data_IF_366701865200
#
_entry.id   IF_366701865200
#
_cell.length_a   1.000
_cell.length_b   1.000
_cell.length_c   1.000
_cell.angle_alpha   90.00
_cell.angle_beta   90.00
_cell.angle_gamma   90.00
#
_symmetry.space_group_name_H-M   'P 1'
#
loop_
_entity.id
_entity.type
_entity.pdbx_description
1 polymer ?
#
# COMPACT_ATOMS: atom_id res chain seq x y z
N UNK A 1 -0.93 6.38 -2.14
CA UNK A 1 -1.50 7.37 -2.78
C UNK A 1 -2.75 7.64 -1.56
N UNK A 2 -3.89 7.17 -1.59
CA UNK A 2 -4.57 7.32 -0.63
C UNK A 2 -3.65 7.98 0.97
N UNK A 3 -3.36 6.78 1.45
CA UNK A 3 -3.01 6.97 2.73
C UNK A 3 -2.24 8.39 3.38
N UNK A 4 -1.62 8.78 2.05
CA UNK A 4 -0.85 9.82 2.22
C UNK A 4 -0.90 11.16 1.68
N UNK A 5 -2.73 10.95 1.34
CA UNK A 5 -3.22 12.33 0.04
C UNK A 5 -2.07 12.69 -1.21
N UNK A 6 -2.01 11.67 -1.56
CA UNK A 6 -1.24 12.32 -2.89
C UNK A 6 -1.94 12.43 -3.52
N UNK A 7 -1.74 13.57 -4.54
CA UNK A 7 -2.55 14.09 -5.43
C UNK A 7 -2.14 15.51 -6.78
N UNK A 8 -2.34 16.11 -7.33
CA UNK A 8 -1.65 17.00 -7.77
C UNK A 8 -2.14 18.35 -7.63
N UNK A 9 -3.11 17.79 -6.75
CA UNK A 9 -4.09 19.30 -5.69
C UNK A 9 -3.72 19.15 -4.15
N UNK A 10 -2.74 18.17 -4.23
CA UNK A 10 -2.37 18.40 -2.56
C UNK A 10 -0.86 18.49 -1.85
N UNK A 11 -0.20 18.74 -3.76
CA UNK A 11 1.10 18.99 -3.70
C UNK A 11 1.49 19.89 -3.31
N UNK A 12 2.88 20.58 -2.70
CA UNK A 12 3.08 21.74 -1.92
C UNK A 12 4.64 22.25 -2.33
N UNK A 13 4.28 23.40 -2.95
CA UNK A 13 5.89 23.57 -2.73
C UNK A 13 6.43 24.77 -1.24
N UNK A 14 7.45 25.48 -1.33
CA UNK A 14 7.83 25.95 0.03
C UNK A 14 7.05 27.75 -0.50
N UNK A 15 6.83 27.70 -1.32
CA UNK A 15 5.67 29.11 -1.85
C UNK A 15 4.53 28.72 -1.20
N UNK A 16 3.55 27.66 -1.73
CA UNK A 16 2.75 27.55 -1.09
C UNK A 16 2.51 27.02 0.42
N UNK A 17 3.42 26.57 1.27
CA UNK A 17 3.29 26.75 2.24
C UNK A 17 3.26 27.63 3.04
N UNK A 18 3.84 28.80 2.68
CA UNK A 18 3.80 30.13 3.45
C UNK A 18 2.18 30.67 3.13
N UNK A 19 2.34 31.29 1.41
CA UNK A 19 1.24 32.09 1.11
C UNK A 19 -0.54 31.23 1.90
N UNK A 20 -0.66 30.18 2.13
CA UNK A 20 -1.76 29.42 2.78
C UNK A 20 -1.42 29.42 4.03
N UNK A 21 -0.46 29.68 4.93
CA UNK A 21 -0.12 29.84 5.98
C UNK A 21 -0.29 28.33 6.67
N UNK A 22 0.45 27.39 6.20
CA UNK A 22 0.44 25.62 6.11
C UNK A 22 1.21 25.97 7.79
N UNK A 23 0.98 25.34 8.74
CA UNK A 23 1.43 24.69 9.77
C UNK A 23 1.70 22.87 9.73
N UNK A 24 2.92 22.96 10.29
CA UNK A 24 3.69 22.03 10.35
C UNK A 24 3.26 20.64 10.15
N UNK A 25 2.07 20.39 11.09
CA UNK A 25 0.84 19.04 11.54
C UNK A 25 0.09 19.26 9.87
N UNK A 26 -0.14 19.85 9.38
CA UNK A 26 -0.94 20.27 8.25
C UNK A 26 -0.77 20.09 6.82
N UNK A 27 0.57 19.38 7.11
CA UNK A 27 1.25 18.53 5.85
C UNK A 27 2.68 17.32 6.56
N UNK A 28 2.98 16.63 4.93
CA UNK A 28 3.47 15.70 6.15
C UNK A 28 4.83 15.94 4.41
N UNK A 29 5.82 15.22 4.93
CA UNK A 29 7.63 15.39 4.23
C UNK A 29 7.11 13.83 3.71
N UNK A 30 7.44 13.61 1.96
CA UNK A 30 7.47 11.96 1.78
C UNK A 30 8.97 11.33 2.01
N UNK A 31 9.22 10.71 1.95
CA UNK A 31 10.70 10.03 1.84
C UNK A 31 11.99 10.56 0.98
N UNK A 32 10.88 10.47 -0.31
CA UNK A 32 11.58 11.34 -1.29
C UNK A 32 11.99 13.18 -1.21
N UNK A 33 11.46 13.54 -0.02
CA UNK A 33 11.82 14.61 0.16
C UNK A 33 10.54 15.94 -0.35
N UNK A 34 9.42 15.62 -1.16
CA UNK A 34 8.11 16.12 -2.03
C UNK A 34 7.65 16.72 -0.30
N UNK A 35 6.49 17.64 -0.53
CA UNK A 35 5.82 17.84 0.58
C UNK A 35 4.25 17.72 -0.28
N UNK A 36 3.52 17.13 0.68
CA UNK A 36 2.04 17.47 0.83
C UNK A 36 0.76 17.60 1.53
N UNK A 37 -0.28 18.39 1.11
CA UNK A 37 -0.91 18.62 2.61
C UNK A 37 -1.79 17.11 2.45
N UNK A 38 -2.24 17.17 4.27
CA UNK A 38 -3.18 16.31 4.72
C UNK A 38 -4.27 16.48 3.88
N UNK A 39 -4.99 14.90 4.18
CA UNK A 39 -6.26 15.12 3.83
C UNK A 39 -7.26 16.68 4.83
N UNK A 40 -7.35 16.60 6.12
CA UNK A 40 -7.91 17.74 6.90
C UNK A 40 -7.63 18.86 6.27
N UNK A 41 -6.90 19.11 5.42
CA UNK A 41 -6.89 20.59 4.81
C UNK A 41 -7.60 20.05 3.60
N UNK A 42 -7.57 19.11 2.78
CA UNK A 42 -7.86 19.80 1.45
C UNK A 42 -7.62 17.66 0.63
N UNK A 43 -9.06 17.66 0.86
CA UNK A 43 -9.32 16.08 0.16
C UNK A 43 -8.65 16.11 -1.64
N UNK A 44 -7.15 15.28 -1.60
CA UNK A 44 -6.82 15.13 -3.43
C UNK A 44 -8.31 14.57 -3.94
N UNK A 45 -7.94 14.82 -5.59
CA UNK A 45 -8.70 14.16 -6.68
C UNK A 45 -8.21 12.71 -6.65
N UNK A 46 -7.09 12.61 -6.68
CA UNK A 46 -6.52 11.22 -7.34
C UNK A 46 -7.09 9.87 -6.11
N UNK A 47 -6.46 10.38 -4.73
CA UNK A 47 -7.33 9.57 -3.31
C UNK A 47 -8.74 9.06 -4.04
N UNK A 48 -9.71 10.11 -4.01
CA UNK A 48 -10.80 9.99 -4.19
C UNK A 48 -11.33 8.87 -5.88
N UNK A 49 -10.43 9.42 -7.03
CA UNK A 49 -10.44 8.34 -8.23
C UNK A 49 -10.31 7.03 -7.25
N UNK A 50 -9.28 6.66 -7.01
CA UNK A 50 -8.80 5.43 -6.35
C UNK A 50 -9.70 4.96 -5.33
N UNK A 51 -10.43 5.53 -4.53
CA UNK A 51 -11.02 5.11 -3.43
C UNK A 51 -13.05 4.55 -4.67
N UNK A 52 -13.15 5.27 -5.50
CA UNK A 52 -14.43 4.43 -6.20
C UNK A 52 -13.45 3.48 -7.46
N UNK A 53 -12.95 3.21 -7.41
CA UNK A 53 -12.05 2.01 -8.16
C UNK A 53 -11.60 0.73 -7.20
N UNK A 54 -11.35 1.06 -6.18
CA UNK A 54 -11.22 -0.21 -5.33
C UNK A 54 -12.61 -0.72 -4.24
N UNK A 55 -13.29 0.58 -4.46
CA UNK A 55 -15.16 0.54 -3.70
C UNK A 55 -15.69 -1.05 -5.50
N UNK A 56 -15.73 -0.06 -6.56
CA UNK A 56 -15.95 -0.87 -7.55
C UNK A 56 -15.33 -2.71 -7.67
N UNK A 57 -13.79 -2.64 -7.63
CA UNK A 57 -12.52 -4.07 -7.24
C UNK A 57 -13.46 -4.85 -6.08
N UNK A 58 -13.54 -4.14 -5.31
CA UNK A 58 -14.24 -4.78 -3.83
C UNK A 58 -15.84 -5.46 -4.10
N UNK A 59 -16.39 -4.91 -4.96
CA UNK A 59 -18.04 -5.29 -5.02
C UNK A 59 -17.47 -6.77 -6.28
N UNK A 60 -16.80 -6.42 -7.37
CA UNK A 60 -16.20 -7.39 -7.91
C UNK A 60 -15.63 -8.72 -7.69
N UNK A 61 -14.69 -9.04 -6.87
CA UNK A 61 -14.30 -9.88 -5.77
C UNK A 61 -15.27 -10.78 -4.98
N UNK A 62 -16.28 -9.52 -4.34
CA UNK A 62 -17.28 -10.17 -3.53
C UNK A 62 -18.32 -11.45 -4.74
N UNK A 63 -18.77 -10.98 -6.31
CA UNK A 63 -19.75 -11.09 -7.02
C UNK A 63 -18.65 -12.52 -7.33
N UNK A 64 -17.43 -12.89 -7.31
CA UNK A 64 -16.54 -13.52 -7.40
C UNK A 64 -16.40 -15.12 -6.61
N UNK A 65 -16.68 -14.28 -5.33
CA UNK A 65 -16.62 -15.14 -3.99
C UNK A 65 -18.04 -16.01 -4.12
N UNK A 66 -18.98 -15.26 -4.66
CA UNK A 66 -20.57 -15.61 -4.31
C UNK A 66 -20.79 -16.82 -5.77
N UNK A 67 -19.99 -16.83 -6.84
CA UNK A 67 -20.21 -16.90 -8.26
C UNK A 67 -19.55 -18.59 -8.07
N UNK A 68 -20.78 -19.55 -8.97
CA UNK A 68 -20.42 -20.69 -8.62
C UNK A 68 -19.85 -21.47 -10.06
N UNK A 69 -20.85 -21.11 -11.17
CA UNK A 69 -20.54 -21.59 -12.42
C UNK A 69 -19.02 -20.80 -12.66
N UNK A 70 -18.17 -22.17 -13.24
CA UNK A 70 -16.59 -21.90 -13.34
C UNK A 70 -16.62 -21.01 -15.25
N UNK A 71 -17.50 -20.58 -15.60
CA UNK A 71 -17.21 -19.66 -16.88
C UNK A 71 -17.77 -18.61 -16.39
N UNK A 72 -18.87 -18.09 -16.01
CA UNK A 72 -18.76 -16.70 -15.29
C UNK A 72 -18.10 -16.71 -14.10
N UNK A 73 -17.26 -17.14 -13.10
CA UNK A 73 -16.19 -17.40 -12.18
C UNK A 73 -14.53 -16.53 -12.72
N UNK A 74 -14.41 -17.06 -14.09
CA UNK A 74 -13.53 -16.88 -14.75
C UNK A 74 -13.85 -15.18 -15.54
N UNK A 75 -14.75 -14.78 -16.30
CA UNK A 75 -15.16 -13.51 -16.62
C UNK A 75 -15.54 -12.43 -15.16
N UNK A 76 -15.39 -12.71 -14.01
CA UNK A 76 -15.35 -11.87 -13.00
C UNK A 76 -14.18 -11.51 -12.30
N UNK A 77 -13.05 -12.66 -12.44
CA UNK A 77 -11.79 -12.71 -12.39
C UNK A 77 -11.50 -11.70 -13.11
N UNK A 78 -11.38 -11.71 -14.65
CA UNK A 78 -11.30 -10.62 -15.57
C UNK A 78 -11.37 -9.63 -15.29
N UNK A 79 -12.77 -9.30 -15.19
CA UNK A 79 -13.00 -8.10 -14.46
C UNK A 79 -12.56 -6.99 -13.31
N UNK A 80 -12.74 -7.81 -12.19
CA UNK A 80 -11.56 -7.16 -11.27
C UNK A 80 -10.06 -7.34 -11.42
N UNK A 81 -9.35 -8.03 -12.27
CA UNK A 81 -8.22 -7.59 -12.88
C UNK A 81 -8.17 -6.34 -13.96
N UNK A 82 -8.80 -6.60 -14.40
CA UNK A 82 -9.29 -4.78 -15.33
C UNK A 82 -9.47 -3.43 -14.21
N UNK A 83 -10.01 -3.48 -13.49
CA UNK A 83 -9.99 -2.62 -12.32
C UNK A 83 -9.36 -2.87 -11.42
N UNK A 84 -8.16 -3.68 -11.03
CA UNK A 84 -6.85 -3.51 -10.60
C UNK A 84 -5.64 -2.64 -11.33
N UNK A 85 -5.58 -3.52 -12.51
CA UNK A 85 -4.55 -2.45 -13.56
C UNK A 85 -5.02 -1.31 -13.73
N UNK A 86 -6.54 -1.07 -13.64
CA UNK A 86 -7.15 0.93 -14.02
C UNK A 86 -6.88 1.49 -12.56
N UNK A 87 -6.76 1.29 -11.57
CA UNK A 87 -5.94 1.40 -10.09
C UNK A 87 -4.68 1.55 -10.08
N UNK A 88 -3.72 0.58 -10.90
CA UNK A 88 -2.09 0.66 -10.98
C UNK A 88 -1.88 1.95 -11.82
N UNK A 89 -2.59 1.76 -13.20
CA UNK A 89 -2.81 3.03 -14.11
C UNK A 89 -2.51 4.18 -13.66
N UNK A 90 -3.51 4.49 -12.77
CA UNK A 90 -3.25 5.77 -12.05
C UNK A 90 -2.05 6.41 -11.42
N UNK A 91 -1.38 5.54 -10.81
CA UNK A 91 0.08 5.74 -10.50
C UNK A 91 0.74 5.84 -11.83
N UNK A 92 0.89 5.23 -12.43
CA UNK A 92 1.80 5.62 -13.87
C UNK A 92 1.48 6.15 -14.76
N UNK A 93 0.11 6.69 -14.79
CA UNK A 93 0.03 7.93 -15.30
C UNK A 93 0.59 9.26 -14.44
N UNK A 94 1.11 9.74 -13.33
CA UNK A 94 1.72 10.51 -12.74
C UNK A 94 2.83 9.81 -13.21
N UNK A 95 3.77 9.17 -13.99
CA UNK A 95 5.34 8.93 -14.10
C UNK A 95 5.26 9.19 -15.46
N UNK A 96 4.33 9.19 -16.36
CA UNK A 96 4.72 8.91 -17.45
C UNK A 96 5.24 10.23 -18.53
N UNK A 97 6.35 10.74 -18.61
CA UNK A 97 6.97 11.49 -19.31
C UNK A 97 6.38 12.38 -20.37
N UNK A 98 6.28 10.95 -21.25
CA UNK A 98 5.52 11.54 -22.49
C UNK A 98 4.14 11.17 -22.04
N UNK A 99 3.21 12.41 -21.95
CA UNK A 99 2.19 11.91 -21.52
C UNK A 99 1.46 13.48 -20.99
N UNK A 100 0.32 13.92 -20.57
CA UNK A 100 -0.73 14.95 -20.77
C UNK A 100 -0.41 15.82 -19.72
N UNK A 101 -0.04 14.75 -18.36
CA UNK A 101 0.29 15.59 -16.81
C UNK A 101 1.12 15.12 -16.38
N UNK A 102 2.39 15.02 -16.56
CA UNK A 102 3.53 14.18 -15.51
C UNK A 102 3.77 14.77 -14.51
N UNK A 103 3.98 13.86 -13.19
CA UNK A 103 4.16 14.73 -12.15
C UNK A 103 5.02 13.62 -11.24
N UNK A 104 6.55 13.55 -11.83
CA UNK A 104 7.59 12.77 -11.24
C UNK A 104 7.16 12.75 -9.34
N UNK A 105 7.50 13.95 -8.78
CA UNK A 105 7.34 14.15 -7.56
C UNK A 105 6.07 13.16 -6.65
N UNK A 106 4.92 12.81 -7.66
CA UNK A 106 4.19 12.11 -6.66
C UNK A 106 4.52 10.68 -7.03
N UNK A 107 5.33 10.18 -8.61
CA UNK A 107 5.93 8.95 -8.80
C UNK A 107 7.50 8.66 -7.86
N UNK A 108 7.81 9.49 -7.78
CA UNK A 108 8.78 9.04 -6.68
C UNK A 108 8.27 9.16 -5.32
N UNK A 109 7.68 9.91 -4.51
CA UNK A 109 6.87 9.38 -3.47
C UNK A 109 6.43 8.34 -3.34
N UNK A 110 5.86 7.99 -4.05
CA UNK A 110 5.17 6.37 -4.12
C UNK A 110 5.88 5.30 -4.16
N UNK A 111 7.06 5.31 -4.81
CA UNK A 111 7.45 4.09 -4.44
C UNK A 111 8.60 4.23 -3.64
N UNK A 112 9.04 5.89 -3.22
CA UNK A 112 9.59 5.64 -2.29
C UNK A 112 8.97 5.39 -0.89
N UNK A 113 8.25 5.61 -0.68
CA UNK A 113 7.20 4.97 0.54
C UNK A 113 7.25 3.35 0.75
N UNK A 114 7.07 2.96 -0.78
CA UNK A 114 7.11 1.28 -1.16
C UNK A 114 7.97 0.92 -0.68
N UNK A 115 9.32 1.01 -1.00
CA UNK A 115 10.57 0.79 -0.03
C UNK A 115 10.56 1.08 1.35
N UNK A 116 10.14 2.01 1.97
CA UNK A 116 10.24 2.04 3.34
C UNK A 116 9.46 1.04 3.65
N UNK A 117 8.24 1.19 3.82
CA UNK A 117 7.07 0.15 4.07
C UNK A 117 8.23 -1.19 3.59
N UNK A 118 8.67 -1.78 2.96
CA UNK A 118 8.81 -3.07 2.59
C UNK A 118 10.00 -3.53 4.07
N UNK A 119 10.80 -2.41 3.87
CA UNK A 119 12.12 -2.21 4.86
C UNK A 119 11.79 -2.53 6.27
N UNK A 120 10.26 -1.90 6.64
CA UNK A 120 10.17 -1.68 8.08
C UNK A 120 9.21 -3.09 7.84
N UNK A 121 8.43 -3.53 7.08
CA UNK A 121 8.15 -4.54 7.59
C UNK A 121 8.57 -5.75 7.86
N UNK A 122 10.09 -5.85 7.26
CA UNK A 122 10.96 -6.61 7.10
C UNK A 122 11.58 -6.85 8.77
N UNK A 123 11.52 -5.74 8.95
CA UNK A 123 12.14 -5.22 10.24
C UNK A 123 11.65 -5.77 11.36
N UNK A 124 10.23 -5.38 11.27
CA UNK A 124 9.21 -5.82 12.33
C UNK A 124 8.80 -6.85 12.07
N UNK A 125 9.10 -8.09 11.52
CA UNK A 125 9.39 -9.71 11.06
C UNK A 125 10.47 -10.04 11.92
N UNK A 126 11.77 -9.39 11.51
CA UNK A 126 12.78 -10.03 12.19
C UNK A 126 13.07 -9.93 13.68
N UNK A 127 12.02 -8.48 14.14
CA UNK A 127 12.14 -8.08 15.49
C UNK A 127 11.40 -8.56 16.11
N UNK A 128 10.02 -9.07 15.86
CA UNK A 128 8.85 -9.90 16.15
C UNK A 128 9.47 -10.38 16.90
N UNK A 129 9.51 -11.68 16.02
CA UNK A 129 9.54 -13.32 15.85
C UNK A 129 10.97 -13.91 16.36
N UNK A 130 11.31 -13.95 17.34
CA UNK A 130 12.51 -13.97 17.73
C UNK A 130 12.50 -15.06 19.04
N UNK A 131 13.65 -15.92 18.70
CA UNK A 131 13.63 -16.75 20.18
C UNK A 131 13.26 -16.00 21.85
N UNK A 132 14.06 -14.90 21.49
CA UNK A 132 14.15 -13.49 22.92
C UNK A 132 12.49 -13.43 23.56
N UNK A 133 11.86 -13.47 22.16
CA UNK A 133 10.53 -12.94 22.39
C UNK A 133 9.42 -14.21 22.80
N UNK A 134 10.34 -15.52 23.06
CA UNK A 134 9.22 -16.76 22.92
C UNK A 134 9.22 -17.87 22.05
N UNK A 135 9.33 -17.55 20.49
CA UNK A 135 9.28 -18.18 19.65
C UNK A 135 10.22 -19.22 19.38
N UNK A 136 9.77 -20.27 18.56
CA UNK A 136 11.08 -21.44 18.50
C UNK A 136 11.24 -21.14 17.58
N UNK A 137 11.86 -20.08 17.11
CA UNK A 137 13.34 -19.55 16.29
C UNK A 137 12.99 -18.84 15.77
N UNK A 138 14.01 -18.21 14.96
CA UNK A 138 14.16 -16.71 15.10
C UNK A 138 13.60 -16.45 13.53
N UNK A 139 12.44 -15.42 12.72
CA UNK A 139 12.35 -15.40 11.51
C UNK A 139 13.03 -14.58 11.23
N UNK A 140 13.46 -15.13 9.96
CA UNK A 140 14.59 -14.47 8.58
C UNK A 140 13.42 -13.90 7.10
N UNK A 141 13.37 -12.82 7.07
CA UNK A 141 13.17 -12.51 5.40
C UNK A 141 14.01 -13.04 4.70
N UNK A 142 13.39 -14.05 3.79
CA UNK A 142 14.42 -14.47 2.88
C UNK A 142 14.61 -13.76 1.38
N UNK A 143 12.89 -13.21 1.01
CA UNK A 143 13.03 -12.84 -0.39
C UNK A 143 11.97 -11.60 -0.02
N UNK A 144 12.02 -10.45 -0.83
CA UNK A 144 10.94 -9.52 -1.19
C UNK A 144 10.91 -8.95 -1.94
N UNK A 145 9.71 -8.94 -3.05
CA UNK A 145 9.23 -8.43 -4.32
C UNK A 145 8.41 -7.34 -4.01
N UNK A 146 8.73 -5.92 -3.96
CA UNK A 146 7.67 -4.82 -4.84
C UNK A 146 6.15 -4.37 -3.40
N UNK A 147 5.26 -5.24 -3.06
CA UNK A 147 4.66 -5.67 -1.59
C UNK A 147 4.50 -6.70 -1.12
N UNK A 148 5.35 -7.73 -1.69
CA UNK A 148 5.68 -8.77 -0.72
C UNK A 148 6.83 -9.17 -0.35
N UNK A 149 6.87 -10.10 1.02
CA UNK A 149 8.00 -10.31 2.09
C UNK A 149 7.90 -11.83 1.76
N UNK A 150 8.84 -12.53 1.64
CA UNK A 150 8.47 -14.16 2.19
C UNK A 150 9.51 -14.35 3.32
N UNK A 151 8.90 -14.90 4.58
CA UNK A 151 9.33 -14.92 5.79
C UNK A 151 9.39 -16.66 6.02
N UNK A 152 10.91 -16.80 6.25
CA UNK A 152 10.91 -18.36 7.04
C UNK A 152 11.01 -18.19 8.59
N UNK A 153 10.18 -18.88 9.26
CA UNK A 153 9.95 -18.69 10.23
C UNK A 153 10.25 -20.09 11.38
N UNK A 154 10.60 -21.02 10.15
CA UNK A 154 11.76 -21.92 10.83
C UNK A 154 11.43 -23.07 11.28
N UNK A 155 9.25 -23.12 11.61
CA UNK A 155 8.84 -24.34 12.14
C UNK A 155 8.64 -25.44 11.54
N UNK A 156 8.01 -26.36 11.62
CA UNK A 156 8.35 -28.01 11.23
C UNK A 156 7.03 -28.04 9.85
N UNK A 157 5.88 -27.71 10.63
CA UNK A 157 4.86 -27.79 9.92
C UNK A 157 3.97 -26.52 9.43
N UNK A 158 3.39 -26.87 8.61
CA UNK A 158 2.90 -26.04 7.04
C UNK A 158 1.73 -25.35 8.43
N UNK A 159 1.17 -25.60 8.75
CA UNK A 159 0.02 -25.37 9.55
C UNK A 159 0.53 -23.66 10.49
N UNK A 160 1.88 -24.37 11.66
CA UNK A 160 1.96 -23.56 12.48
C UNK A 160 2.43 -22.58 11.70
N UNK A 161 3.29 -22.68 10.65
CA UNK A 161 3.77 -21.58 9.57
C UNK A 161 2.49 -20.51 8.84
N UNK A 162 1.19 -21.40 8.83
CA UNK A 162 0.65 -20.68 7.95
C UNK A 162 -0.32 -19.45 9.42
N UNK A 163 -0.30 -19.93 10.34
CA UNK A 163 -0.66 -19.32 11.97
C UNK A 163 0.40 -17.96 12.06
N UNK A 164 1.26 -18.23 12.35
CA UNK A 164 2.63 -17.17 12.16
C UNK A 164 2.31 -16.22 11.16
N UNK A 165 1.71 -16.41 9.61
CA UNK A 165 1.91 -15.60 8.10
C UNK A 165 0.55 -15.17 8.79
N UNK A 166 -0.24 -15.21 8.89
CA UNK A 166 -1.74 -14.70 9.76
C UNK A 166 -1.46 -13.54 10.68
N UNK A 167 -0.93 -14.24 11.39
CA UNK A 167 -0.55 -13.16 12.88
C UNK A 167 0.17 -12.34 12.30
N UNK A 168 1.42 -12.29 12.04
CA UNK A 168 2.45 -11.01 11.27
C UNK A 168 1.73 -10.08 10.20
N UNK A 169 0.93 -10.97 9.93
CA UNK A 169 0.43 -9.96 8.57
C UNK A 169 -0.89 -8.98 9.46
N UNK A 170 -1.91 -9.65 10.34
CA UNK A 170 -2.47 -8.78 11.04
C UNK A 170 -1.56 -7.62 11.92
N UNK A 171 -1.00 -7.98 12.60
CA UNK A 171 0.26 -7.13 14.01
C UNK A 171 0.88 -6.08 12.81
N UNK A 172 1.29 -6.74 11.66
CA UNK A 172 2.24 -5.44 11.61
C UNK A 172 1.08 -4.32 10.90
N UNK A 173 0.09 -4.66 9.79
CA UNK A 173 -0.74 -3.94 9.16
C UNK A 173 -1.16 -3.05 10.45
N UNK A 174 -1.00 -3.40 11.67
CA UNK A 174 -1.61 -1.48 12.77
C UNK A 174 -0.45 -1.29 13.33
N UNK A 175 1.01 -1.04 12.35
CA UNK A 175 2.15 -0.30 12.33
C UNK A 175 1.56 0.86 10.69
N UNK A 176 1.18 0.28 10.59
CA UNK A 176 0.74 1.24 8.97
C UNK A 176 -0.33 2.20 9.13
N UNK A 177 -0.72 3.55 8.52
CA UNK A 177 -1.67 4.01 8.61
C UNK A 177 -2.40 3.23 7.34
N UNK A 178 -4.04 3.71 8.56
CA UNK A 178 -5.27 3.40 7.30
C UNK A 178 -5.06 4.03 5.87
N UNK A 179 -5.61 2.95 4.96
CA UNK A 179 -6.13 2.50 4.81
C UNK A 179 -5.00 1.00 4.57
N UNK A 180 -3.56 0.75 4.34
CA UNK A 180 -2.91 -0.14 4.28
C UNK A 180 -3.01 -1.38 5.42
N UNK A 181 -2.74 -2.43 4.23
CA UNK A 181 -3.05 -3.40 5.85
C UNK A 181 -2.08 -4.44 4.89
N UNK A 182 -1.79 -5.45 5.37
CA UNK A 182 -0.92 -6.63 4.83
C UNK A 182 -1.83 -7.83 4.98
N UNK A 183 -1.49 -8.99 3.84
CA UNK A 183 -2.73 -10.10 3.63
C UNK A 183 -1.60 -10.74 4.23
N UNK A 184 -1.99 -12.43 4.72
CA UNK A 184 -1.23 -13.30 4.17
C UNK A 184 -2.00 -14.37 3.09
N UNK A 185 -0.95 -14.59 1.92
CA UNK A 185 -1.11 -15.28 1.19
C UNK A 185 -0.60 -16.45 1.10
#
# INVERSE_FOLDING_TARGET
>A
MMAHNLCYTSLLSASSIKKEELTPDQYIKTPSGNYFCKASVRKGLLPAILEQLLAARKKAKSDLKNETDPFKRKVLDGRQLALKLSANSVYGFTGAQVGKLPCLEISQSVTAFGRMMIEMTRQYVEETYTKENGYEHDAKVIYGDTDSVMCKFGVKTVEEAMKLGQHAAEYISTKFVSPIRLEFE
#
